data_IF_515562492185
#
_entry.id   IF_515562492185
#
_cell.length_a   1.000
_cell.length_b   1.000
_cell.length_c   1.000
_cell.angle_alpha   90.00
_cell.angle_beta   90.00
_cell.angle_gamma   90.00
#
_symmetry.space_group_name_H-M   'P 1'
#
loop_
_entity.id
_entity.type
_entity.pdbx_description
1 polymer ?
#
# COMPACT_ATOMS: atom_id res chain seq x y z
N UNK A 1 10.55 -10.76 -13.78
CA UNK A 1 9.16 -10.98 -13.56
C UNK A 1 8.62 -10.60 -12.47
N UNK A 2 8.90 -10.68 -11.57
CA UNK A 2 8.08 -9.69 -10.01
C UNK A 2 8.37 -8.52 -9.78
N UNK A 3 9.01 -8.07 -10.74
CA UNK A 3 8.44 -6.01 -11.08
C UNK A 3 7.77 -5.95 -11.85
N UNK A 4 7.20 -7.16 -13.07
CA UNK A 4 6.11 -6.91 -13.83
C UNK A 4 4.78 -7.12 -13.27
N UNK A 5 5.11 -7.80 -12.16
CA UNK A 5 3.58 -7.94 -11.59
C UNK A 5 3.63 -6.72 -10.75
N UNK A 6 4.41 -6.37 -10.26
CA UNK A 6 4.02 -4.97 -9.40
C UNK A 6 4.06 -4.24 -10.44
N UNK A 7 4.11 -3.88 -11.00
CA UNK A 7 3.72 -3.02 -12.40
C UNK A 7 2.23 -2.85 -12.48
N UNK A 8 1.93 -4.21 -12.66
CA UNK A 8 0.88 -4.33 -12.43
C UNK A 8 -0.52 -3.97 -11.58
N UNK A 9 0.09 -4.32 -10.32
CA UNK A 9 -0.65 -4.10 -8.69
C UNK A 9 -0.37 -2.31 -9.19
N UNK A 10 0.43 -2.06 -9.25
CA UNK A 10 0.53 -0.59 -9.25
C UNK A 10 -0.11 0.12 -10.03
N UNK A 11 -0.28 -0.13 -11.41
CA UNK A 11 -1.46 0.13 -12.68
C UNK A 11 -2.62 0.20 -12.35
N UNK A 12 -2.79 -1.09 -11.97
CA UNK A 12 -4.51 -1.39 -11.70
C UNK A 12 -4.91 -0.50 -10.06
N UNK A 13 -4.07 -0.69 -9.07
CA UNK A 13 -4.69 0.91 -8.07
C UNK A 13 -4.72 2.10 -8.53
N UNK A 14 -3.62 2.94 -9.49
CA UNK A 14 -4.06 3.88 -10.24
C UNK A 14 -5.14 3.88 -10.77
N UNK A 15 -5.30 3.48 -11.57
CA UNK A 15 -6.66 3.05 -12.45
C UNK A 15 -8.10 3.31 -11.83
N UNK A 16 -8.07 2.96 -10.13
CA UNK A 16 -9.29 3.10 -9.98
C UNK A 16 -8.96 3.90 -8.71
N UNK A 17 -7.99 4.62 -8.76
CA UNK A 17 -7.22 5.34 -7.41
C UNK A 17 -8.83 6.68 -6.99
N UNK A 18 -9.28 6.93 -8.17
CA UNK A 18 -10.25 8.18 -8.15
C UNK A 18 -11.81 7.48 -7.99
N UNK A 19 -11.80 6.22 -7.63
CA UNK A 19 -13.41 5.79 -7.55
C UNK A 19 -13.03 5.04 -5.87
N UNK A 20 -11.92 5.29 -5.45
CA UNK A 20 -11.82 4.10 -4.18
C UNK A 20 -12.14 5.40 -2.94
N UNK A 21 -12.82 5.34 -2.13
CA UNK A 21 -13.25 5.88 -1.19
C UNK A 21 -11.60 6.09 0.36
N UNK A 22 -10.96 7.21 0.13
CA UNK A 22 -9.83 7.55 0.72
C UNK A 22 -10.09 8.03 2.42
N UNK A 23 -10.53 6.96 3.14
CA UNK A 23 -10.70 7.31 4.77
C UNK A 23 -9.40 6.53 5.62
N UNK A 24 -8.89 7.22 6.61
CA UNK A 24 -7.40 7.35 7.37
C UNK A 24 -8.18 6.41 8.16
N UNK A 25 -9.11 6.25 8.40
CA UNK A 25 -9.09 4.83 9.72
C UNK A 25 -9.29 2.91 8.57
N UNK A 26 -9.49 3.04 7.23
CA UNK A 26 -10.00 2.06 6.15
C UNK A 26 -8.15 1.75 5.66
N UNK A 27 -8.36 0.36 5.68
CA UNK A 27 -7.32 -0.36 4.82
C UNK A 27 -8.40 -1.41 4.18
N UNK A 28 -7.15 -1.74 2.99
CA UNK A 28 -8.27 -2.79 1.94
C UNK A 28 -6.59 -3.83 1.86
N UNK A 29 -7.00 -4.83 1.98
CA UNK A 29 -6.28 -5.96 1.34
C UNK A 29 -6.87 -6.82 -0.21
N UNK A 30 -5.90 -6.18 -0.87
CA UNK A 30 -6.24 -6.40 -2.63
C UNK A 30 -5.88 -8.46 -2.70
N UNK A 31 -6.86 -9.57 -3.32
CA UNK A 31 -5.90 -10.48 -4.10
C UNK A 31 -6.16 -10.54 -5.42
N UNK A 32 -4.66 -10.53 -6.10
CA UNK A 32 -4.31 -10.56 -7.41
C UNK A 32 -3.93 -12.44 -8.15
N UNK A 33 -5.22 -12.37 -9.25
CA UNK A 33 -5.11 -13.65 -10.05
C UNK A 33 -4.38 -13.16 -11.32
N UNK A 34 -2.61 -13.81 -11.23
CA UNK A 34 -2.12 -13.49 -11.98
C UNK A 34 -1.84 -14.54 -13.24
N UNK A 35 -2.15 -14.62 -14.57
CA UNK A 35 -1.84 -16.16 -15.86
C UNK A 35 -0.20 -15.58 -16.11
N UNK A 36 0.66 -16.34 -15.71
CA UNK A 36 1.78 -16.28 -16.52
C UNK A 36 1.61 -16.82 -18.06
N UNK A 37 2.10 -16.23 -19.25
CA UNK A 37 2.07 -16.92 -20.54
C UNK A 37 3.63 -18.00 -20.54
N UNK A 38 3.57 -18.29 -22.21
CA UNK A 38 4.29 -18.94 -22.53
C UNK A 38 5.91 -17.99 -22.54
N UNK A 39 5.73 -16.92 -22.51
CA UNK A 39 7.10 -16.11 -22.82
C UNK A 39 7.31 -14.98 -21.77
N UNK A 40 6.83 -15.93 -20.41
CA UNK A 40 6.61 -15.13 -18.81
C UNK A 40 6.49 -13.85 -18.60
N UNK A 41 5.37 -13.92 -19.52
CA UNK A 41 4.66 -12.01 -19.51
C UNK A 41 3.51 -12.40 -18.58
N UNK A 42 3.56 -11.57 -17.16
CA UNK A 42 2.20 -11.76 -16.47
C UNK A 42 0.72 -10.88 -16.81
N UNK A 43 0.04 -11.64 -16.91
CA UNK A 43 -1.68 -11.03 -16.97
C UNK A 43 -2.71 -11.21 -16.27
N UNK A 44 -3.03 -10.17 -15.58
CA UNK A 44 -4.11 -9.05 -14.72
C UNK A 44 -5.75 -10.67 -14.78
N UNK A 45 -6.01 -11.28 -14.39
CA UNK A 45 -7.11 -12.17 -14.70
C UNK A 45 -8.18 -11.67 -13.59
N UNK A 46 -8.23 -11.32 -12.57
CA UNK A 46 -8.76 -10.62 -11.20
C UNK A 46 -8.38 -10.13 -10.46
N UNK A 47 -8.97 -9.05 -9.54
CA UNK A 47 -8.12 -8.50 -7.98
C UNK A 47 -9.26 -8.86 -6.89
N UNK A 48 -10.01 -9.95 -6.62
CA UNK A 48 -10.72 -9.75 -5.76
C UNK A 48 -10.21 -11.29 -4.68
N UNK A 49 -9.67 -10.91 -3.16
CA UNK A 49 -9.06 -12.07 -2.71
C UNK A 49 -10.57 -13.31 -2.43
N UNK A 50 -10.26 -14.44 -2.63
CA UNK A 50 -10.90 -15.48 -1.96
C UNK A 50 -10.95 -15.91 -0.32
N UNK A 51 -11.37 -15.45 0.59
CA UNK A 51 -11.46 -15.98 1.38
C UNK A 51 -11.71 -17.28 2.17
N UNK A 52 -12.54 -18.11 1.22
CA UNK A 52 -12.85 -19.70 1.94
C UNK A 52 -11.58 -20.30 1.86
N UNK A 53 -11.50 -20.79 2.78
CA UNK A 53 -10.71 -21.83 3.21
C UNK A 53 -10.95 -23.04 2.05
N UNK A 54 -10.06 -23.46 1.56
CA UNK A 54 -10.33 -25.42 0.85
C UNK A 54 -9.19 -25.83 1.25
N UNK A 55 -8.30 -25.86 2.03
CA UNK A 55 -7.39 -26.87 2.55
C UNK A 55 -6.76 -26.63 4.22
N UNK A 56 -6.03 -26.92 4.76
CA UNK A 56 -5.33 -26.57 5.73
C UNK A 56 -4.45 -25.88 6.05
N UNK A 57 -3.91 -25.71 4.52
CA UNK A 57 -2.38 -25.19 4.53
C UNK A 57 -2.91 -23.59 3.85
N UNK A 58 -4.00 -23.75 3.41
CA UNK A 58 -4.39 -22.58 2.84
C UNK A 58 -5.18 -22.15 3.91
N UNK A 59 -5.97 -22.51 4.75
CA UNK A 59 -6.05 -21.79 6.43
C UNK A 59 -5.16 -21.28 7.10
N UNK A 60 -4.00 -22.24 7.22
CA UNK A 60 -2.72 -21.47 7.47
C UNK A 60 -2.29 -20.35 7.29
N UNK A 61 -1.93 -20.18 5.71
CA UNK A 61 -1.51 -19.39 4.74
C UNK A 61 -2.08 -17.71 5.27
N UNK A 62 -3.79 -18.43 4.97
CA UNK A 62 -4.59 -17.30 5.27
C UNK A 62 -4.87 -16.31 6.65
N UNK A 63 -4.71 -17.38 7.75
CA UNK A 63 -4.34 -16.85 9.17
C UNK A 63 -3.37 -16.18 9.63
N UNK A 64 -1.94 -16.91 8.85
CA UNK A 64 -0.89 -15.68 8.82
C UNK A 64 -1.40 -14.31 8.28
N UNK A 65 -1.17 -14.33 6.91
CA UNK A 65 -1.56 -12.98 6.20
C UNK A 65 -2.55 -12.10 7.03
N UNK A 66 -3.62 -12.65 7.83
CA UNK A 66 -4.47 -11.49 8.66
C UNK A 66 -3.78 -10.95 9.14
N UNK A 67 -2.91 -11.95 10.50
CA UNK A 67 -2.27 -11.56 11.38
C UNK A 67 -1.38 -10.34 11.15
N UNK A 68 -0.75 -10.43 9.81
CA UNK A 68 0.49 -9.53 9.20
C UNK A 68 -0.52 -8.14 9.43
N UNK A 69 -1.49 -8.83 8.43
CA UNK A 69 -1.67 -7.51 7.93
C UNK A 69 -2.85 -6.58 8.96
N UNK A 70 -3.34 -7.42 10.40
CA UNK A 70 -3.46 -6.57 11.42
C UNK A 70 -2.87 -5.81 12.04
N UNK A 71 -1.47 -6.29 12.30
CA UNK A 71 0.11 -6.34 12.78
C UNK A 71 0.22 -4.82 11.95
N UNK A 72 0.36 -4.33 11.31
CA UNK A 72 0.20 -3.49 10.15
C UNK A 72 -0.81 -2.15 10.21
N UNK A 73 -1.82 -2.25 10.21
CA UNK A 73 -2.81 -1.43 10.50
C UNK A 73 -3.48 -0.93 11.58
N UNK A 74 -3.03 -1.77 12.64
CA UNK A 74 -3.50 -1.86 14.13
C UNK A 74 -1.99 -0.90 14.94
N UNK A 75 -1.31 -1.16 15.14
CA UNK A 75 -0.09 -0.71 15.62
C UNK A 75 -0.12 0.63 16.13
N UNK A 76 -0.35 1.62 15.07
CA UNK A 76 -0.91 2.81 15.86
C UNK A 76 -2.03 3.29 16.13
N UNK A 77 -2.63 2.58 16.37
CA UNK A 77 -4.09 3.10 16.94
C UNK A 77 -3.95 3.93 18.53
N UNK A 78 -3.40 4.80 18.98
CA UNK A 78 -2.87 5.09 20.41
C UNK A 78 -4.03 5.91 20.25
N UNK A 79 -3.90 5.90 21.63
CA UNK A 79 -5.63 6.33 21.89
C UNK A 79 -5.99 8.06 21.78
N UNK A 80 -4.83 9.00 21.15
CA UNK A 80 -4.97 10.09 20.85
C UNK A 80 -4.92 10.73 19.51
N UNK A 81 -4.47 9.76 18.20
CA UNK A 81 -3.87 10.43 17.06
C UNK A 81 -4.58 11.20 16.30
N UNK A 82 -5.70 12.03 16.21
CA UNK A 82 -6.46 12.50 15.95
C UNK A 82 -6.06 13.32 14.30
N UNK A 83 -4.84 13.31 14.25
CA UNK A 83 -3.95 14.49 13.26
C UNK A 83 -2.82 14.11 12.65
N UNK A 84 -2.00 12.83 12.92
CA UNK A 84 -0.62 12.54 11.81
C UNK A 84 -1.17 11.06 11.28
N UNK A 85 -0.98 10.61 10.23
CA UNK A 85 -0.66 9.18 9.97
C UNK A 85 0.49 9.14 9.76
N UNK A 86 1.06 7.94 10.21
CA UNK A 86 2.21 7.96 10.61
C UNK A 86 2.29 6.63 9.24
N UNK A 87 2.76 6.32 8.35
CA UNK A 87 3.16 5.27 7.35
C UNK A 87 3.55 3.91 8.40
N UNK A 88 3.17 3.24 8.62
CA UNK A 88 3.29 1.74 9.15
C UNK A 88 4.51 1.33 8.63
N UNK A 89 5.46 1.29 10.08
CA UNK A 89 6.73 0.41 10.18
C UNK A 89 6.80 -1.55 9.31
N UNK A 90 7.13 -1.37 8.47
CA UNK A 90 7.16 -3.16 7.94
C UNK A 90 7.98 -3.70 9.04
N UNK A 91 8.02 -4.58 9.27
CA UNK A 91 8.30 -5.68 10.34
C UNK A 91 9.59 -6.35 9.42
N UNK A 92 10.62 -6.64 9.96
CA UNK A 92 11.67 -7.47 9.30
C UNK A 92 10.88 -9.20 9.35
N UNK A 93 10.11 -9.21 9.95
CA UNK A 93 9.55 -10.81 10.10
C UNK A 93 8.22 -11.04 9.41
N UNK A 94 7.55 -9.80 8.93
CA UNK A 94 6.42 -9.75 7.97
C UNK A 94 6.81 -9.71 6.85
N UNK A 95 6.25 -10.66 5.44
CA UNK A 95 6.81 -11.01 4.38
C UNK A 95 6.45 -9.71 3.42
N UNK A 96 5.60 -8.24 4.09
CA UNK A 96 5.36 -7.26 3.47
C UNK A 96 6.68 -6.11 3.31
N UNK A 97 6.05 -5.66 1.60
CA UNK A 97 7.35 -4.39 1.26
C UNK A 97 6.82 -3.53 0.44
N UNK A 98 7.36 -2.51 0.67
CA UNK A 98 6.32 -0.92 0.15
C UNK A 98 6.53 -1.31 -1.15
N UNK A 99 5.42 -1.09 -2.17
CA UNK A 99 5.24 -1.26 -3.60
C UNK A 99 5.27 0.37 -3.78
N UNK A 100 4.52 1.46 -3.32
CA UNK A 100 4.68 2.96 -3.45
C UNK A 100 4.21 3.30 -2.09
N UNK A 101 5.00 4.40 -1.61
CA UNK A 101 4.79 5.16 -0.43
C UNK A 101 4.43 6.72 -0.99
N UNK A 102 3.00 7.07 -1.46
CA UNK A 102 2.63 8.33 -1.97
C UNK A 102 2.66 9.12 -0.85
N UNK A 103 2.27 8.68 0.52
CA UNK A 103 2.44 9.77 1.25
C UNK A 103 3.71 10.49 1.85
N UNK A 104 4.61 9.65 1.69
CA UNK A 104 5.70 9.77 2.09
C UNK A 104 6.61 11.37 0.32
N UNK A 105 6.24 10.80 -0.25
CA UNK A 105 6.29 11.48 -1.61
C UNK A 105 5.39 12.86 -1.80
N UNK A 106 4.29 12.54 -1.44
CA UNK A 106 4.03 14.33 -0.98
C UNK A 106 4.50 15.31 0.01
N UNK A 107 4.91 14.22 1.17
CA UNK A 107 5.46 15.18 2.05
C UNK A 107 6.86 15.71 1.77
N UNK A 108 7.64 15.12 1.19
CA UNK A 108 8.39 15.76 0.32
C UNK A 108 8.16 17.12 -0.48
N UNK A 109 7.29 16.52 -1.39
CA UNK A 109 6.83 18.12 -2.01
C UNK A 109 6.14 19.32 -1.67
N UNK A 110 5.80 18.57 -0.52
CA UNK A 110 4.79 19.85 0.30
C UNK A 110 6.42 20.61 1.31
N UNK A 111 7.31 19.50 1.42
CA UNK A 111 8.02 20.81 2.54
C UNK A 111 9.44 21.55 0.76
N UNK A 112 9.17 21.09 -0.10
CA UNK A 112 9.97 21.63 -1.10
C UNK A 112 9.45 23.07 -1.58
N UNK A 113 8.06 22.65 -1.53
CA UNK A 113 7.16 23.98 -1.81
C UNK A 113 7.34 25.16 -0.58
N UNK A 114 7.55 24.72 0.54
CA UNK A 114 7.80 25.43 1.73
C UNK A 114 9.08 26.20 1.77
N UNK A 115 10.33 25.46 1.14
CA UNK A 115 11.53 25.74 1.11
C UNK A 115 11.24 27.18 0.02
N UNK A 116 11.34 26.62 -1.04
CA UNK A 116 10.99 27.98 -2.45
C UNK A 116 10.13 28.78 -1.70
N UNK A 117 8.78 29.01 -1.19
CA UNK A 117 8.26 30.02 -0.56
C UNK A 117 9.00 30.94 0.13
N UNK A 118 9.53 30.16 1.22
CA UNK A 118 10.60 30.92 2.12
C UNK A 118 11.48 31.78 1.78
N UNK A 119 12.00 30.95 0.63
CA UNK A 119 13.17 31.83 -0.30
C UNK A 119 12.84 33.25 -1.10
N UNK A 120 11.74 32.92 -1.38
CA UNK A 120 11.29 33.86 -2.25
C UNK A 120 10.90 34.91 -1.34
N UNK A 121 10.10 34.68 -0.29
CA UNK A 121 9.87 36.16 0.80
C UNK A 121 10.93 36.66 1.41
N UNK A 122 12.23 35.76 1.37
CA UNK A 122 13.77 36.57 2.10
C UNK A 122 14.26 37.31 0.69
N UNK A 123 14.13 37.41 -0.26
CA UNK A 123 14.63 37.75 -1.55
C UNK A 123 14.11 39.13 -1.86
N UNK A 124 12.72 39.66 -1.25
CA UNK A 124 11.94 41.16 -1.62
C UNK A 124 12.68 41.63 -0.33
N UNK A 125 13.25 41.93 0.99
CA UNK A 125 13.74 42.48 1.76
C UNK A 125 14.64 43.21 1.83
#
# INVERSE_FOLDING_TARGET
>A
MLAAIHNIMLHSLKAVQNVIINDVHSFECYGYDIIIDSDLKPWLVNASPSLSTTTIEDRNMKSRLLRDVLELAVAHDGVDTRRSFHPPELSATNGFEWLTNEASALEAEKQLTKKASRKNATEWR
#
